data_IF_868981332949
#
_entry.id   IF_868981332949
#
_cell.length_a   1.000
_cell.length_b   1.000
_cell.length_c   1.000
_cell.angle_alpha   90.00
_cell.angle_beta   90.00
_cell.angle_gamma   90.00
#
_symmetry.space_group_name_H-M   'P 1'
#
loop_
_entity.id
_entity.type
_entity.pdbx_description
1 polymer ?
#
# COMPACT_ATOMS: atom_id res chain seq x y z
N UNK A 1 -69.32 16.44 -31.18
CA UNK A 1 -68.31 18.09 -30.49
C UNK A 1 -67.09 17.46 -29.29
N UNK A 2 -67.50 16.13 -28.53
CA UNK A 2 -66.54 15.94 -27.73
C UNK A 2 -65.35 15.17 -28.31
N UNK A 3 -65.33 14.46 -29.79
CA UNK A 3 -64.14 13.92 -30.17
C UNK A 3 -62.83 14.83 -30.58
N UNK A 4 -63.81 16.22 -31.44
CA UNK A 4 -62.80 17.54 -31.56
C UNK A 4 -62.45 17.74 -30.09
N UNK A 5 -62.68 17.82 -29.24
CA UNK A 5 -62.37 18.79 -27.67
C UNK A 5 -60.98 17.80 -27.31
N UNK A 6 -61.58 16.22 -27.15
CA UNK A 6 -60.44 15.24 -26.91
C UNK A 6 -58.96 15.60 -27.79
N UNK A 7 -59.29 15.72 -29.20
CA UNK A 7 -57.95 16.00 -30.20
C UNK A 7 -56.77 17.52 -29.78
N UNK A 8 -57.79 18.25 -29.32
CA UNK A 8 -56.97 19.62 -29.03
C UNK A 8 -56.78 19.45 -27.92
N UNK A 9 -56.96 18.73 -26.45
CA UNK A 9 -56.02 18.83 -25.58
C UNK A 9 -55.01 17.97 -25.83
N UNK A 10 -54.88 16.78 -26.05
CA UNK A 10 -54.09 16.09 -26.78
C UNK A 10 -52.99 16.64 -27.64
N UNK A 11 -52.90 17.75 -28.22
CA UNK A 11 -52.41 18.35 -29.01
C UNK A 11 -51.62 19.41 -27.99
N UNK A 12 -52.58 19.93 -27.26
CA UNK A 12 -51.87 21.49 -25.95
C UNK A 12 -51.30 19.79 -25.18
N UNK A 13 -51.09 19.27 -25.09
CA UNK A 13 -50.55 17.78 -23.54
C UNK A 13 -49.23 18.17 -24.48
N UNK A 14 -49.40 17.34 -25.53
CA UNK A 14 -47.84 16.36 -26.27
C UNK A 14 -46.87 18.52 -26.96
N UNK A 15 -47.76 19.34 -27.32
CA UNK A 15 -46.85 20.86 -27.27
C UNK A 15 -46.13 20.93 -26.12
N UNK A 16 -47.19 21.35 -24.45
CA UNK A 16 -46.41 21.38 -23.12
C UNK A 16 -45.01 20.44 -23.23
N UNK A 17 -45.34 19.28 -23.04
CA UNK A 17 -44.16 18.38 -22.59
C UNK A 17 -43.20 18.39 -23.47
N UNK A 18 -43.31 19.11 -24.81
CA UNK A 18 -42.03 18.75 -26.03
C UNK A 18 -41.13 20.38 -25.34
N UNK A 19 -42.07 21.44 -24.59
CA UNK A 19 -41.69 22.95 -24.51
C UNK A 19 -40.88 22.78 -23.27
N UNK A 20 -41.51 21.59 -22.39
CA UNK A 20 -40.93 21.18 -20.95
C UNK A 20 -39.49 20.49 -21.10
N UNK A 21 -39.51 19.16 -21.64
CA UNK A 21 -37.95 18.65 -22.36
C UNK A 21 -37.24 19.78 -22.70
N UNK A 22 -37.53 20.32 -24.29
CA UNK A 22 -36.55 21.35 -24.73
C UNK A 22 -35.94 22.61 -23.76
N UNK A 23 -36.67 22.94 -23.12
CA UNK A 23 -35.95 24.04 -21.55
C UNK A 23 -35.27 23.01 -20.88
N UNK A 24 -35.69 21.88 -20.25
CA UNK A 24 -35.23 21.11 -19.89
C UNK A 24 -33.24 20.75 -19.85
N UNK A 25 -33.08 20.41 -21.37
CA UNK A 25 -31.86 20.59 -22.14
C UNK A 25 -31.62 21.86 -22.47
N UNK A 26 -31.76 22.64 -22.76
CA UNK A 26 -31.22 23.67 -22.43
C UNK A 26 -30.52 24.52 -21.21
N UNK A 27 -31.44 23.74 -20.05
CA UNK A 27 -30.70 24.59 -19.02
C UNK A 27 -29.64 23.40 -18.25
N UNK A 28 -29.68 22.11 -19.18
CA UNK A 28 -28.50 21.06 -18.51
C UNK A 28 -27.37 21.60 -19.23
N UNK A 29 -27.23 21.67 -20.82
CA UNK A 29 -26.47 22.40 -21.41
C UNK A 29 -25.37 23.71 -21.19
N UNK A 30 -26.33 24.76 -20.24
CA UNK A 30 -26.34 25.98 -19.56
C UNK A 30 -25.50 25.76 -18.23
N UNK A 31 -25.47 24.75 -17.59
CA UNK A 31 -24.75 23.88 -16.50
C UNK A 31 -23.82 23.66 -16.80
N UNK A 32 -23.65 22.87 -17.73
CA UNK A 32 -22.46 22.03 -18.12
C UNK A 32 -21.51 23.03 -18.48
N UNK A 33 -21.98 24.04 -19.74
CA UNK A 33 -21.07 25.23 -20.16
C UNK A 33 -20.50 26.05 -19.28
N UNK A 34 -21.21 26.56 -18.25
CA UNK A 34 -20.98 27.14 -16.58
C UNK A 34 -19.53 26.37 -16.06
N UNK A 35 -19.82 25.36 -16.00
CA UNK A 35 -18.90 23.85 -14.87
C UNK A 35 -17.94 24.04 -15.76
N UNK A 36 -17.75 24.15 -17.36
CA UNK A 36 -17.11 24.02 -18.25
C UNK A 36 -16.04 25.12 -17.90
N UNK A 37 -16.68 26.50 -18.22
CA UNK A 37 -15.91 27.47 -17.73
C UNK A 37 -15.46 28.18 -16.53
N UNK A 38 -16.00 27.75 -15.37
CA UNK A 38 -15.32 27.77 -13.69
C UNK A 38 -13.79 26.66 -13.80
N UNK A 39 -14.52 25.21 -14.81
CA UNK A 39 -12.92 24.64 -14.68
C UNK A 39 -11.97 25.17 -15.40
N UNK A 40 -12.32 26.26 -16.42
CA UNK A 40 -11.41 26.83 -17.41
C UNK A 40 -10.06 28.13 -16.02
N UNK A 41 -11.20 28.64 -15.84
CA UNK A 41 -11.06 29.69 -15.02
C UNK A 41 -10.41 29.46 -13.80
N UNK A 42 -10.50 28.36 -13.62
CA UNK A 42 -9.70 27.41 -12.00
C UNK A 42 -8.40 27.10 -12.45
N UNK A 43 -7.96 26.46 -13.47
CA UNK A 43 -7.04 26.31 -13.89
C UNK A 43 -5.90 27.44 -14.46
N UNK A 44 -6.88 28.57 -15.30
CA UNK A 44 -5.81 30.02 -15.44
C UNK A 44 -5.63 30.30 -14.22
N UNK A 45 -6.72 30.57 -12.95
CA UNK A 45 -6.00 30.98 -11.57
C UNK A 45 -5.42 30.32 -10.81
N UNK A 46 -4.92 28.85 -11.19
CA UNK A 46 -4.01 28.17 -10.54
C UNK A 46 -2.78 27.76 -11.28
N UNK A 47 -3.23 28.28 -12.57
CA UNK A 47 -1.58 28.95 -13.63
C UNK A 47 -1.08 29.65 -13.35
N UNK A 48 -1.76 31.06 -12.76
CA UNK A 48 -1.12 32.39 -12.76
C UNK A 48 -0.89 32.45 -11.13
N UNK A 49 -1.49 31.66 -10.13
CA UNK A 49 -1.10 31.59 -8.71
C UNK A 49 0.44 30.37 -8.84
N UNK A 50 0.60 29.66 -9.91
CA UNK A 50 1.78 28.60 -10.22
C UNK A 50 3.11 29.64 -10.36
N UNK A 51 2.87 30.67 -11.56
CA UNK A 51 3.92 31.19 -12.25
C UNK A 51 4.04 32.50 -11.49
N UNK A 52 3.57 33.13 -10.06
CA UNK A 52 3.77 34.25 -9.40
C UNK A 52 4.38 34.16 -8.33
N UNK A 53 5.13 32.53 -7.90
CA UNK A 53 5.61 32.33 -6.65
C UNK A 53 7.06 30.94 -7.04
N UNK A 54 6.96 31.29 -8.27
CA UNK A 54 8.27 29.99 -8.47
C UNK A 54 9.44 30.32 -8.57
N UNK A 55 10.51 29.95 -7.71
CA UNK A 55 11.83 30.56 -6.77
C UNK A 55 12.80 29.84 -8.31
N UNK A 56 13.72 30.04 -8.62
CA UNK A 56 14.48 29.41 -9.73
C UNK A 56 15.18 27.96 -9.13
N UNK A 57 15.16 27.20 -9.66
CA UNK A 57 15.27 25.68 -10.05
C UNK A 57 16.73 25.66 -9.16
N UNK A 58 17.31 25.24 -8.23
CA UNK A 58 18.15 24.93 -7.33
C UNK A 58 18.88 23.79 -7.27
N UNK A 59 17.64 22.51 -7.17
CA UNK A 59 18.31 21.35 -6.86
C UNK A 59 17.41 20.18 -7.99
N UNK A 60 17.83 19.79 -8.71
CA UNK A 60 16.84 18.97 -9.47
C UNK A 60 17.01 17.26 -9.39
N UNK A 61 16.09 16.62 -8.81
CA UNK A 61 15.95 15.09 -8.53
C UNK A 61 15.21 14.26 -9.21
N UNK A 62 15.78 13.21 -9.77
CA UNK A 62 15.44 11.83 -10.39
C UNK A 62 15.45 10.85 -9.59
N UNK A 63 13.58 10.12 -9.89
CA UNK A 63 13.28 8.73 -9.30
C UNK A 63 13.54 8.27 -10.42
N UNK A 64 13.45 6.72 -10.12
CA UNK A 64 13.46 5.80 -11.09
C UNK A 64 12.66 4.50 -10.45
N UNK A 65 11.56 4.40 -10.91
CA UNK A 65 10.79 3.40 -10.44
C UNK A 65 10.88 2.46 -11.29
N UNK A 66 11.33 1.05 -10.73
CA UNK A 66 11.75 -0.23 -11.05
C UNK A 66 10.55 -0.82 -10.90
N UNK A 67 9.94 -1.46 -11.90
CA UNK A 67 9.07 -3.13 -11.45
C UNK A 67 9.46 -4.26 -12.75
N UNK A 68 9.40 -5.44 -11.98
CA UNK A 68 9.26 -6.40 -13.12
C UNK A 68 8.24 -7.02 -13.40
N UNK A 69 8.10 -7.87 -14.45
CA UNK A 69 6.96 -8.62 -15.03
C UNK A 69 6.88 -9.78 -13.97
N UNK A 70 5.81 -10.39 -13.67
CA UNK A 70 5.36 -11.03 -12.48
C UNK A 70 3.90 -12.14 -13.50
N UNK A 71 4.62 -13.62 -13.41
CA UNK A 71 3.72 -14.15 -13.53
C UNK A 71 2.58 -14.03 -12.52
N UNK A 72 1.08 -13.88 -12.92
CA UNK A 72 0.00 -13.09 -11.91
C UNK A 72 -0.48 -14.39 -11.84
N UNK A 73 -0.90 -15.21 -10.65
CA UNK A 73 -1.90 -16.55 -10.81
C UNK A 73 -3.12 -16.10 -11.29
N UNK A 74 -4.20 -16.90 -11.03
CA UNK A 74 -5.67 -16.75 -11.56
C UNK A 74 -6.34 -16.18 -10.58
N UNK A 75 -6.97 -15.16 -10.35
CA UNK A 75 -7.69 -14.44 -9.89
C UNK A 75 -8.84 -14.81 -8.98
N UNK A 76 -9.16 -15.48 -7.53
CA UNK A 76 -10.35 -15.96 -7.23
C UNK A 76 -11.63 -15.58 -7.52
N UNK A 77 -11.52 -14.22 -7.66
CA UNK A 77 -12.83 -13.18 -7.63
C UNK A 77 -12.76 -12.60 -8.76
N UNK A 78 -14.03 -12.19 -9.86
CA UNK A 78 -14.00 -11.65 -10.86
C UNK A 78 -13.64 -9.76 -10.77
N UNK A 79 -14.20 -9.48 -9.33
CA UNK A 79 -14.27 -8.67 -8.71
C UNK A 79 -12.59 -8.23 -8.11
N UNK A 80 -11.92 -9.04 -8.24
CA UNK A 80 -10.28 -8.96 -7.96
C UNK A 80 -9.52 -8.64 -9.13
N UNK A 81 -9.32 -6.90 -9.49
CA UNK A 81 -8.61 -6.71 -10.89
C UNK A 81 -7.12 -6.82 -10.85
N UNK A 82 -6.79 -7.72 -11.84
CA UNK A 82 -5.50 -7.75 -12.39
C UNK A 82 -5.02 -6.33 -12.43
N UNK A 83 -3.80 -6.11 -11.67
CA UNK A 83 -2.99 -4.54 -11.36
C UNK A 83 -1.83 -4.89 -12.02
N UNK A 84 -1.63 -4.14 -13.66
CA UNK A 84 -0.07 -4.46 -13.96
C UNK A 84 0.55 -2.82 -14.00
N UNK A 85 -0.09 -1.98 -13.21
CA UNK A 85 0.26 -0.45 -13.06
C UNK A 85 0.14 -0.34 -11.24
N UNK A 86 0.32 -1.53 -10.69
CA UNK A 86 0.97 -1.19 -8.87
C UNK A 86 2.17 0.23 -9.03
N UNK A 87 2.15 0.61 -7.86
CA UNK A 87 3.04 1.58 -7.76
C UNK A 87 3.40 2.57 -8.86
N UNK A 88 2.93 2.50 -9.90
CA UNK A 88 2.66 3.87 -10.78
C UNK A 88 2.44 4.96 -10.58
N UNK A 89 1.05 4.87 -10.40
CA UNK A 89 0.11 5.79 -9.71
C UNK A 89 0.78 6.67 -8.19
N UNK A 90 1.40 5.83 -7.49
CA UNK A 90 1.76 6.30 -6.55
C UNK A 90 2.67 7.51 -6.24
N UNK A 91 3.91 6.71 -7.28
CA UNK A 91 5.40 7.74 -7.38
C UNK A 91 4.38 9.07 -8.36
N UNK A 92 3.53 9.12 -9.32
CA UNK A 92 3.09 9.76 -9.89
C UNK A 92 2.44 10.95 -8.78
N UNK A 93 1.91 10.53 -7.79
CA UNK A 93 0.99 11.53 -7.22
C UNK A 93 2.01 11.70 -6.43
N UNK A 94 2.85 11.41 -5.92
CA UNK A 94 3.83 11.85 -4.88
C UNK A 94 5.31 12.85 -5.27
N UNK A 95 5.11 12.57 -6.66
CA UNK A 95 6.15 13.47 -7.68
C UNK A 95 5.32 14.78 -7.42
N UNK A 96 4.15 15.10 -8.00
CA UNK A 96 3.05 16.07 -7.96
C UNK A 96 2.85 16.89 -6.32
N UNK A 97 3.60 16.04 -5.13
CA UNK A 97 3.23 16.43 -4.08
C UNK A 97 4.42 17.33 -3.60
N UNK A 98 5.66 16.53 -4.22
CA UNK A 98 7.10 17.21 -4.10
C UNK A 98 6.95 18.67 -4.32
N UNK A 99 6.41 18.52 -5.69
CA UNK A 99 6.57 19.96 -6.75
C UNK A 99 5.73 20.92 -6.16
N UNK A 100 4.68 20.53 -5.15
CA UNK A 100 3.67 21.42 -4.56
C UNK A 100 4.80 22.29 -3.65
N UNK A 101 5.79 21.64 -2.88
CA UNK A 101 6.58 22.12 -2.48
C UNK A 101 8.27 22.93 -3.13
N UNK A 102 8.36 22.27 -3.87
CA UNK A 102 9.48 22.13 -4.47
C UNK A 102 9.49 23.81 -5.37
N UNK A 103 8.40 24.03 -5.70
CA UNK A 103 8.36 25.53 -6.45
C UNK A 103 8.67 26.84 -5.42
N UNK A 104 8.79 26.49 -4.26
CA UNK A 104 8.69 27.53 -3.29
C UNK A 104 10.38 27.58 -2.41
N UNK A 105 10.80 26.43 -2.99
CA UNK A 105 12.69 26.12 -2.28
C UNK A 105 13.18 26.28 -3.24
N UNK A 106 12.89 26.06 -4.68
CA UNK A 106 13.40 26.35 -5.84
C UNK A 106 14.41 24.83 -6.22
N UNK A 107 13.55 23.43 -6.15
CA UNK A 107 13.26 22.06 -6.13
C UNK A 107 12.55 21.57 -7.27
N UNK A 108 13.23 20.81 -7.99
CA UNK A 108 12.44 20.45 -8.69
C UNK A 108 12.01 18.30 -8.82
N UNK A 109 11.23 18.25 -9.20
CA UNK A 109 11.17 16.75 -9.18
C UNK A 109 10.58 15.77 -10.25
N UNK A 110 10.95 14.71 -10.96
CA UNK A 110 10.44 13.80 -11.56
C UNK A 110 10.64 12.55 -11.61
N UNK A 111 9.82 11.74 -12.28
CA UNK A 111 10.02 10.27 -12.36
C UNK A 111 10.30 9.73 -13.60
N UNK A 112 11.38 8.79 -13.81
CA UNK A 112 11.43 7.82 -14.89
C UNK A 112 10.75 6.57 -14.39
N UNK A 113 10.54 5.67 -15.56
CA UNK A 113 9.47 4.47 -15.20
C UNK A 113 10.00 2.90 -15.96
N UNK A 114 10.59 2.22 -15.41
CA UNK A 114 11.53 1.14 -15.94
C UNK A 114 10.74 -0.12 -15.95
N UNK A 115 10.17 -1.10 -16.36
CA UNK A 115 9.79 -2.19 -16.30
C UNK A 115 10.32 -3.52 -16.78
N UNK A 116 10.76 -4.24 -16.24
CA UNK A 116 11.97 -5.48 -16.50
C UNK A 116 10.78 -6.41 -16.95
N UNK A 117 10.89 -6.91 -18.04
CA UNK A 117 10.64 -7.99 -18.96
C UNK A 117 10.93 -9.14 -18.69
N UNK A 118 10.20 -10.41 -18.25
CA UNK A 118 10.56 -11.82 -17.61
C UNK A 118 11.72 -11.98 -18.33
N UNK A 119 11.84 -12.07 -19.58
CA UNK A 119 13.07 -11.83 -20.78
C UNK A 119 14.21 -11.10 -20.75
N UNK A 120 14.59 -10.01 -19.55
CA UNK A 120 15.31 -9.28 -19.31
C UNK A 120 16.15 -9.53 -18.00
N UNK A 121 17.31 -9.29 -17.83
CA UNK A 121 18.62 -9.86 -16.77
C UNK A 121 18.25 -8.61 -16.10
N UNK A 122 17.80 -8.29 -14.60
CA UNK A 122 17.59 -7.20 -13.90
C UNK A 122 18.78 -6.61 -13.44
N UNK A 123 19.70 -7.72 -13.27
CA UNK A 123 21.36 -7.11 -13.07
C UNK A 123 22.14 -6.54 -14.23
N UNK A 124 22.13 -6.59 -15.34
CA UNK A 124 22.18 -5.64 -16.38
C UNK A 124 21.69 -4.42 -16.25
N UNK A 125 20.18 -4.44 -16.51
CA UNK A 125 19.43 -3.17 -17.04
C UNK A 125 19.64 -2.05 -15.25
N UNK A 126 19.84 -2.58 -14.22
CA UNK A 126 19.82 -1.90 -12.95
C UNK A 126 21.41 -1.21 -13.47
N UNK A 127 22.33 -2.39 -13.54
CA UNK A 127 23.76 -1.86 -14.35
C UNK A 127 23.83 -0.57 -15.20
N UNK A 128 23.50 -0.49 -16.19
CA UNK A 128 23.34 0.42 -16.93
C UNK A 128 22.69 1.31 -16.49
N UNK A 129 21.41 1.53 -15.42
CA UNK A 129 20.91 2.64 -14.62
C UNK A 129 22.10 3.48 -13.63
N UNK A 130 22.72 2.79 -12.90
CA UNK A 130 23.88 3.16 -12.60
C UNK A 130 25.17 3.57 -12.96
N UNK A 131 25.27 3.23 -14.15
CA UNK A 131 26.12 3.57 -14.97
C UNK A 131 25.63 5.66 -15.88
N UNK A 132 24.41 5.53 -15.76
CA UNK A 132 23.77 6.86 -16.41
C UNK A 132 23.55 7.64 -15.54
N UNK A 133 24.44 7.29 -14.00
CA UNK A 133 24.36 8.33 -12.90
C UNK A 133 23.09 7.98 -12.00
N UNK A 134 22.06 7.49 -12.39
CA UNK A 134 20.56 7.32 -11.55
C UNK A 134 21.07 6.71 -10.04
N UNK A 135 20.51 7.60 -8.65
CA UNK A 135 20.66 7.46 -7.93
C UNK A 135 19.32 7.48 -6.81
N UNK A 136 18.73 7.81 -7.54
CA UNK A 136 17.39 7.29 -6.25
C UNK A 136 16.13 6.53 -7.21
N UNK A 137 16.46 5.15 -6.30
CA UNK A 137 15.16 3.90 -6.71
C UNK A 137 13.86 3.70 -5.69
N UNK A 138 12.98 3.91 -6.70
CA UNK A 138 11.92 3.30 -5.79
C UNK A 138 11.64 1.69 -6.62
N UNK A 139 11.72 0.90 -5.76
CA UNK A 139 11.86 -0.78 -6.45
C UNK A 139 10.65 -1.57 -5.90
N UNK A 140 9.96 -2.11 -6.82
CA UNK A 140 8.12 -2.88 -7.05
C UNK A 140 9.31 -4.03 -7.59
N UNK A 141 10.21 -5.18 -6.34
CA UNK A 141 10.99 -6.17 -6.60
C UNK A 141 10.48 -7.38 -5.30
N UNK A 142 10.63 -8.49 -5.35
CA UNK A 142 10.52 -9.50 -4.53
C UNK A 142 11.93 -10.02 -3.45
N UNK A 143 12.12 -10.73 -2.57
CA UNK A 143 12.79 -10.58 -1.91
C UNK A 143 14.36 -11.72 -2.99
N UNK A 144 14.09 -12.21 -3.66
CA UNK A 144 14.87 -12.80 -4.49
C UNK A 144 15.84 -11.51 -5.27
N UNK A 145 15.04 -10.96 -6.31
CA UNK A 145 15.39 -9.68 -7.05
C UNK A 145 16.20 -8.93 -6.40
N UNK A 146 15.93 -8.61 -5.07
CA UNK A 146 15.90 -7.13 -3.81
C UNK A 146 17.43 -8.00 -3.11
N UNK A 147 17.44 -9.34 -3.08
CA UNK A 147 19.21 -9.50 -2.95
C UNK A 147 20.00 -9.75 -4.16
N UNK A 148 19.43 -9.87 -5.55
CA UNK A 148 20.30 -9.54 -6.34
C UNK A 148 21.56 -8.51 -6.47
N UNK A 149 19.96 -7.38 -6.63
CA UNK A 149 20.31 -6.02 -6.57
C UNK A 149 21.47 -5.11 -5.64
N UNK A 150 21.42 -6.14 -4.04
CA UNK A 150 22.31 -5.96 -2.71
C UNK A 150 23.84 -6.44 -3.13
N UNK A 151 23.98 -7.71 -3.99
CA UNK A 151 25.49 -7.47 -4.71
C UNK A 151 25.66 -7.01 -5.83
N UNK A 152 25.18 -5.90 -6.81
CA UNK A 152 25.61 -5.26 -8.01
C UNK A 152 26.43 -3.92 -7.29
N UNK A 153 27.93 -3.92 -8.25
CA UNK A 153 29.32 -3.31 -7.87
C UNK A 153 28.43 -1.64 -8.18
N UNK A 154 28.55 -0.99 -6.88
CA UNK A 154 28.55 0.75 -7.08
C UNK A 154 26.83 0.76 -6.47
N UNK A 155 26.25 0.00 -5.97
CA UNK A 155 24.94 0.12 -5.77
C UNK A 155 24.81 0.82 -3.95
N UNK A 156 26.06 0.56 -3.33
CA UNK A 156 26.50 1.78 -2.46
C UNK A 156 25.94 3.21 -2.97
N UNK A 157 26.33 3.64 -3.96
CA UNK A 157 26.46 4.63 -4.61
C UNK A 157 24.73 5.48 -4.87
N UNK A 158 24.22 4.67 -4.59
CA UNK A 158 22.43 5.14 -4.90
C UNK A 158 21.38 4.40 -3.08
N UNK A 159 20.43 5.32 -3.30
CA UNK A 159 19.21 5.03 -2.37
C UNK A 159 18.40 4.48 -3.03
N UNK A 160 18.14 3.00 -2.02
CA UNK A 160 16.97 2.46 -2.85
C UNK A 160 15.86 1.61 -1.83
N UNK A 161 14.58 2.32 -1.93
CA UNK A 161 13.10 2.03 -1.56
C UNK A 161 12.79 1.23 -2.09
N UNK A 162 12.86 -0.15 -1.25
CA UNK A 162 11.33 -1.59 -1.52
C UNK A 162 10.33 -1.51 -1.35
N UNK A 163 9.10 -1.22 -1.98
CA UNK A 163 7.99 -0.97 -1.98
C UNK A 163 7.58 -2.20 -1.75
N UNK A 164 8.01 -3.28 -2.21
CA UNK A 164 6.84 -4.55 -2.07
C UNK A 164 7.02 -5.48 -0.82
N UNK A 165 8.63 -5.89 -0.61
CA UNK A 165 8.87 -7.35 0.41
C UNK A 165 9.02 -7.28 1.44
N UNK A 166 8.22 -7.32 1.99
CA UNK A 166 7.50 -7.82 4.15
C UNK A 166 8.57 -8.63 4.51
N UNK A 167 9.82 -9.77 3.64
CA UNK A 167 10.72 -10.57 4.18
C UNK A 167 11.63 -9.74 5.19
N UNK A 168 11.43 -10.66 6.69
CA UNK A 168 12.34 -10.28 7.21
C UNK A 168 13.83 -10.02 7.12
N UNK A 169 14.17 -11.35 6.46
CA UNK A 169 15.85 -11.35 6.28
C UNK A 169 16.44 -10.36 5.77
N UNK A 170 15.76 -9.13 5.00
CA UNK A 170 16.38 -8.17 4.70
C UNK A 170 16.30 -6.67 5.10
N UNK A 171 15.59 -7.07 6.51
CA UNK A 171 16.07 -6.09 7.83
C UNK A 171 16.64 -6.72 8.73
N UNK A 172 17.42 -7.93 8.53
CA UNK A 172 18.22 -8.70 9.69
C UNK A 172 19.43 -8.80 8.68
N UNK A 173 20.12 -10.27 8.19
CA UNK A 173 21.50 -10.73 7.87
C UNK A 173 21.36 -10.15 6.66
N UNK A 174 20.48 -10.02 5.71
CA UNK A 174 20.59 -9.07 4.60
C UNK A 174 20.48 -7.79 4.54
N UNK A 175 20.80 -6.87 5.45
CA UNK A 175 20.57 -5.71 5.83
C UNK A 175 21.65 -4.93 4.81
N UNK A 176 21.20 -3.80 4.16
CA UNK A 176 22.59 -2.40 3.65
C UNK A 176 21.71 -1.17 4.28
N UNK A 177 22.71 -0.30 4.65
CA UNK A 177 22.40 1.01 5.13
C UNK A 177 21.51 1.93 3.69
N UNK A 178 21.84 1.34 2.91
CA UNK A 178 21.11 2.14 1.75
C UNK A 178 19.97 1.80 0.88
N UNK A 179 19.23 0.73 1.45
CA UNK A 179 18.17 -0.12 1.29
C UNK A 179 17.47 0.61 2.69
N UNK A 180 15.87 1.03 1.98
CA UNK A 180 14.79 1.48 3.06
C UNK A 180 13.47 0.99 2.71
N UNK A 181 12.84 -0.06 3.97
CA UNK A 181 11.93 -0.63 3.65
C UNK A 181 10.49 0.27 3.65
N UNK A 182 9.76 0.55 2.68
CA UNK A 182 8.67 0.97 3.14
C UNK A 182 7.68 -0.24 3.76
N UNK A 183 7.21 -1.25 3.06
CA UNK A 183 6.17 -2.47 3.69
C UNK A 183 6.71 -2.60 4.67
N UNK A 184 5.57 -2.72 6.12
CA UNK A 184 6.09 -3.69 7.30
C UNK A 184 6.26 -5.13 7.12
N UNK A 185 7.45 -5.53 7.77
CA UNK A 185 7.96 -6.95 8.08
C UNK A 185 6.72 -7.78 8.18
N UNK A 186 6.77 -9.10 7.99
CA UNK A 186 5.97 -10.23 8.56
C UNK A 186 6.06 -10.00 9.78
N UNK A 187 7.21 -9.97 10.89
CA UNK A 187 7.52 -9.60 11.99
C UNK A 187 6.13 -8.56 12.37
N UNK A 188 6.67 -7.24 11.82
CA UNK A 188 5.48 -6.19 12.07
C UNK A 188 4.02 -6.68 12.11
N UNK A 189 3.73 -7.03 10.52
CA UNK A 189 2.33 -7.44 10.63
C UNK A 189 1.60 -8.49 11.44
N UNK A 190 2.27 -9.09 12.13
CA UNK A 190 2.30 -10.27 13.12
C UNK A 190 2.03 -9.26 14.58
N UNK A 191 3.18 -8.97 14.61
CA UNK A 191 3.01 -8.67 15.99
C UNK A 191 1.48 -7.56 16.21
N UNK A 192 1.31 -6.54 15.11
CA UNK A 192 0.18 -5.73 15.06
C UNK A 192 -1.03 -6.42 15.15
N UNK A 193 -1.44 -7.67 14.50
CA UNK A 193 -2.08 -8.59 15.16
C UNK A 193 -2.64 -9.34 16.17
N UNK A 194 -1.64 -9.54 16.44
CA UNK A 194 -1.30 -10.54 17.90
C UNK A 194 -1.48 -9.65 18.82
N UNK A 195 -1.18 -8.23 19.19
CA UNK A 195 -1.45 -7.24 20.29
C UNK A 195 -3.01 -6.79 20.08
N UNK A 196 -3.55 -7.23 18.91
CA UNK A 196 -5.06 -6.70 19.04
C UNK A 196 -5.92 -8.13 19.17
N UNK A 197 -5.50 -9.26 18.86
CA UNK A 197 -5.96 -10.46 18.89
C UNK A 197 -5.94 -10.61 21.00
N UNK A 198 -5.11 -10.83 21.66
CA UNK A 198 -4.70 -10.56 23.04
C UNK A 198 -5.59 -9.56 23.50
N UNK A 199 -6.27 -8.42 23.18
CA UNK A 199 -6.77 -7.29 23.44
C UNK A 199 -8.05 -7.35 23.58
N UNK A 200 -8.44 -8.78 22.88
CA UNK A 200 -9.78 -9.11 22.46
C UNK A 200 -10.01 -10.92 23.09
N UNK A 201 -9.12 -10.99 23.78
CA UNK A 201 -8.51 -12.47 24.80
C UNK A 201 -8.62 -13.34 24.01
N UNK A 202 -8.47 -13.07 22.52
CA UNK A 202 -8.66 -14.79 21.60
C UNK A 202 -7.42 -15.09 21.61
N UNK A 203 -7.15 -16.20 22.62
CA UNK A 203 -5.63 -16.71 23.37
C UNK A 203 -5.28 -17.86 22.75
N UNK A 204 -6.68 -18.29 21.91
CA UNK A 204 -6.04 -19.56 21.50
C UNK A 204 -6.45 -20.12 19.83
N UNK A 205 -5.79 -20.38 19.23
CA UNK A 205 -5.75 -19.90 17.50
C UNK A 205 -5.28 -21.42 16.89
N UNK A 206 -6.19 -21.55 15.46
CA UNK A 206 -6.19 -22.79 14.78
C UNK A 206 -5.32 -21.95 13.69
N UNK A 207 -4.33 -22.60 13.33
CA UNK A 207 -2.97 -21.78 12.49
C UNK A 207 -3.30 -22.72 11.19
N UNK A 208 -3.74 -21.90 9.92
CA UNK A 208 -3.80 -22.41 8.67
C UNK A 208 -2.51 -21.70 7.67
N UNK A 209 -2.23 -22.90 7.31
CA UNK A 209 -0.62 -22.47 6.55
C UNK A 209 -0.83 -23.02 5.18
N UNK A 210 -0.70 -21.81 4.35
CA UNK A 210 -0.65 -22.19 2.67
C UNK A 210 0.46 -22.89 1.91
N UNK A 211 0.82 -23.07 0.75
CA UNK A 211 1.91 -24.16 0.24
C UNK A 211 3.09 -23.22 0.08
N UNK A 212 2.82 -22.02 -0.18
CA UNK A 212 4.14 -21.50 -0.99
C UNK A 212 5.28 -21.02 0.05
N UNK A 213 6.44 -20.77 -0.33
CA UNK A 213 7.14 -20.46 0.72
C UNK A 213 6.53 -18.57 1.15
N UNK A 214 6.20 -17.81 0.79
CA UNK A 214 5.86 -16.87 1.16
C UNK A 214 4.71 -16.71 2.80
N UNK A 215 4.04 -17.86 2.33
CA UNK A 215 2.95 -18.82 3.06
C UNK A 215 3.78 -19.25 4.65
N UNK A 216 4.39 -19.81 4.53
CA UNK A 216 6.04 -20.05 5.52
C UNK A 216 6.38 -18.99 6.28
N UNK A 217 7.20 -18.40 6.12
CA UNK A 217 7.55 -17.21 6.35
C UNK A 217 6.60 -16.30 7.07
N UNK A 218 5.26 -16.05 6.61
CA UNK A 218 4.57 -15.43 7.43
C UNK A 218 3.97 -16.23 8.83
N UNK A 219 3.58 -17.65 8.03
CA UNK A 219 3.55 -18.48 9.64
C UNK A 219 4.66 -18.55 10.12
N UNK A 220 5.49 -18.45 9.89
CA UNK A 220 7.04 -18.72 11.19
C UNK A 220 7.46 -16.97 12.15
N UNK A 221 6.58 -15.76 10.75
CA UNK A 221 6.34 -14.91 12.19
C UNK A 221 5.08 -14.63 12.77
N UNK A 222 3.87 -15.17 12.60
CA UNK A 222 3.00 -15.44 13.50
C UNK A 222 3.27 -16.35 14.50
N UNK A 223 4.08 -17.64 14.70
CA UNK A 223 3.99 -18.13 15.70
C UNK A 223 5.14 -17.68 16.68
N UNK A 224 5.99 -16.96 15.85
CA UNK A 224 6.97 -16.04 16.78
C UNK A 224 6.70 -14.95 17.57
N UNK A 225 5.21 -14.25 17.11
CA UNK A 225 4.34 -13.58 17.73
C UNK A 225 3.59 -14.01 18.57
N UNK A 226 2.95 -14.93 18.26
CA UNK A 226 2.28 -16.18 19.49
C UNK A 226 3.33 -16.35 20.21
N UNK A 227 4.28 -16.86 20.26
CA UNK A 227 4.87 -17.08 21.22
C UNK A 227 6.12 -15.68 22.27
N UNK A 228 5.67 -14.66 21.42
CA UNK A 228 6.17 -13.43 22.11
C UNK A 228 5.13 -12.93 23.16
N UNK A 229 3.57 -12.97 22.90
CA UNK A 229 2.50 -12.34 23.31
C UNK A 229 1.75 -13.87 24.38
N UNK A 230 2.44 -15.07 24.27
CA UNK A 230 1.79 -15.56 25.24
C UNK A 230 0.85 -16.54 24.59
N UNK A 231 0.09 -16.82 22.83
CA UNK A 231 -0.98 -17.10 22.73
C UNK A 231 -0.20 -18.79 22.29
N UNK A 232 -1.37 -19.49 22.49
CA UNK A 232 -1.51 -20.76 22.08
C UNK A 232 -2.02 -21.46 20.84
N UNK A 233 -1.05 -21.74 20.11
CA UNK A 233 -1.94 -22.31 18.52
C UNK A 233 -1.80 -24.04 19.04
N UNK A 234 -3.13 -23.78 19.29
CA UNK A 234 -4.31 -25.12 19.31
C UNK A 234 -4.26 -26.21 18.62
N UNK A 235 -3.94 -25.65 17.31
CA UNK A 235 -3.98 -26.90 16.39
C UNK A 235 -3.15 -26.26 14.89
N UNK A 236 -2.50 -26.89 14.12
CA UNK A 236 -2.27 -26.15 13.05
C UNK A 236 -2.23 -27.58 11.16
N UNK A 237 -2.80 -26.90 10.93
CA UNK A 237 -2.97 -27.55 9.55
C UNK A 237 -2.19 -26.91 8.14
N UNK A 238 -1.59 -27.59 7.56
CA UNK A 238 -1.24 -27.08 5.92
C UNK A 238 -2.22 -26.97 5.01
N UNK A 239 -2.75 -26.31 4.30
CA UNK A 239 -3.41 -26.29 3.03
C UNK A 239 -2.94 -26.98 1.73
N UNK A 240 -3.25 -28.41 1.47
CA UNK A 240 -2.83 -29.12 0.26
C UNK A 240 -3.90 -29.27 -0.79
N UNK A 241 -4.78 -28.56 -0.46
CA UNK A 241 -5.89 -29.05 -1.44
C UNK A 241 -5.65 -28.45 -3.06
N UNK A 242 -5.68 -29.17 -4.05
CA UNK A 242 -6.07 -29.16 -5.36
C UNK A 242 -6.81 -28.86 -6.10
N UNK A 243 -7.67 -29.35 -5.47
CA UNK A 243 -9.56 -28.95 -5.98
C UNK A 243 -9.79 -27.44 -6.26
N UNK A 244 -10.83 -27.14 -7.32
CA UNK A 244 -11.28 -26.24 -7.37
C UNK A 244 -12.38 -25.77 -6.67
N UNK A 245 -11.87 -24.80 -5.66
CA UNK A 245 -11.95 -24.89 -3.87
C UNK A 245 -13.60 -23.58 -4.51
N UNK A 246 -14.41 -22.99 -5.55
CA UNK A 246 -15.06 -22.71 -6.19
C UNK A 246 -16.33 -23.48 -5.81
N UNK A 247 -16.13 -24.57 -6.22
CA UNK A 247 -16.87 -25.48 -5.96
C UNK A 247 -17.12 -26.26 -5.15
N UNK A 248 -15.96 -26.89 -4.38
CA UNK A 248 -15.66 -27.68 -3.26
C UNK A 248 -15.75 -26.89 -1.25
N UNK A 249 -14.92 -25.97 -1.54
CA UNK A 249 -14.96 -25.14 -0.52
C UNK A 249 -16.02 -25.60 0.51
N UNK A 250 -17.55 -25.30 0.03
CA UNK A 250 -18.63 -25.60 1.22
C UNK A 250 -18.67 -26.85 1.58
N UNK A 251 -17.93 -27.96 1.25
CA UNK A 251 -17.80 -29.38 2.29
C UNK A 251 -16.69 -29.44 2.16
N UNK A 252 -15.34 -29.16 1.75
CA UNK A 252 -14.03 -28.94 2.50
C UNK A 252 -13.61 -28.87 3.67
N UNK A 253 -14.12 -27.02 3.51
CA UNK A 253 -13.80 -26.25 4.66
C UNK A 253 -14.10 -26.30 6.11
N UNK A 254 -15.46 -26.84 6.21
CA UNK A 254 -15.70 -27.44 7.31
C UNK A 254 -14.96 -28.52 8.06
N UNK A 255 -14.45 -29.37 7.17
CA UNK A 255 -14.06 -30.90 7.40
C UNK A 255 -12.55 -30.45 7.50
N UNK A 256 -11.71 -29.73 7.04
CA UNK A 256 -10.83 -29.38 6.89
C UNK A 256 -10.45 -28.46 8.34
N UNK A 257 -11.32 -27.77 8.82
CA UNK A 257 -11.13 -26.35 9.63
C UNK A 257 -11.87 -27.15 11.21
N UNK A 258 -12.52 -28.51 10.97
CA UNK A 258 -12.96 -29.39 12.20
C UNK A 258 -11.41 -30.16 12.96
N UNK A 259 -11.74 -29.68 14.35
CA UNK A 259 -10.33 -29.51 15.31
C UNK A 259 -10.77 -29.49 16.56
N UNK A 260 -9.32 -29.11 17.10
CA UNK A 260 -9.67 -28.29 18.82
C UNK A 260 -10.29 -27.50 19.07
N UNK A 261 -10.93 -27.12 19.63
CA UNK A 261 -11.24 -25.29 20.32
C UNK A 261 -10.64 -24.33 20.13
N UNK A 262 -10.46 -23.44 19.49
CA UNK A 262 -10.08 -22.33 19.12
C UNK A 262 -11.12 -21.02 19.71
N UNK A 263 -9.70 -19.79 19.67
CA UNK A 263 -11.09 -18.13 19.85
C UNK A 263 -10.62 -17.90 18.33
N UNK A 264 -9.96 -18.15 17.75
CA UNK A 264 -9.96 -17.32 16.24
C UNK A 264 -9.11 -18.15 15.51
N UNK A 265 -8.85 -18.42 14.02
CA UNK A 265 -8.60 -18.91 12.98
C UNK A 265 -7.13 -17.92 12.07
N UNK A 266 -6.37 -18.28 12.23
CA UNK A 266 -5.45 -17.76 11.52
C UNK A 266 -4.67 -18.17 10.31
N UNK A 267 -4.59 -17.16 9.70
CA UNK A 267 -5.13 -17.97 8.16
C UNK A 267 -3.31 -16.95 7.45
N UNK A 268 -2.56 -17.71 7.15
CA UNK A 268 -1.00 -17.46 6.24
C UNK A 268 -1.48 -18.11 4.56
N UNK A 269 -2.03 -17.27 4.24
CA UNK A 269 -1.96 -17.48 2.59
C UNK A 269 -1.93 -15.88 2.24
N UNK A 270 -0.28 -16.01 1.78
CA UNK A 270 -0.01 -14.42 0.92
C UNK A 270 0.08 -14.34 -0.32
N UNK A 271 -0.11 -15.30 -1.41
CA UNK A 271 -0.87 -15.74 -2.37
C UNK A 271 -2.09 -15.36 -2.97
N UNK A 272 -3.04 -15.82 -2.16
CA UNK A 272 -4.39 -15.66 -1.63
C UNK A 272 -4.68 -16.88 -2.38
N UNK A 273 -3.98 -17.76 -2.46
CA UNK A 273 -4.85 -19.13 -3.09
C UNK A 273 -6.53 -19.47 -2.58
N UNK A 274 -6.40 -19.15 -1.21
CA UNK A 274 -7.57 -20.08 -0.61
C UNK A 274 -8.46 -19.73 0.49
N UNK A 275 -7.44 -18.31 1.37
CA UNK A 275 -7.86 -17.97 2.35
C UNK A 275 -9.43 -17.03 2.02
N UNK A 276 -9.37 -16.57 1.27
CA UNK A 276 -10.57 -16.10 1.34
C UNK A 276 -12.17 -17.46 1.30
N UNK A 277 -11.85 -18.30 1.27
CA UNK A 277 -13.02 -19.39 1.26
C UNK A 277 -12.95 -19.97 2.67
N UNK A 278 -12.45 -19.95 3.53
CA UNK A 278 -12.42 -19.92 4.96
C UNK A 278 -13.33 -18.86 5.72
N UNK A 279 -13.60 -17.62 5.32
CA UNK A 279 -14.21 -16.86 5.93
C UNK A 279 -15.97 -17.00 5.76
N UNK A 280 -16.66 -17.41 7.05
CA UNK A 280 -17.96 -17.86 7.01
C UNK A 280 -18.25 -19.48 6.90
N UNK A 281 -17.18 -20.15 6.45
CA UNK A 281 -17.32 -22.07 6.14
C UNK A 281 -16.20 -22.65 7.45
N UNK A 282 -15.83 -22.47 8.15
CA UNK A 282 -15.64 -22.96 9.22
C UNK A 282 -16.04 -24.16 10.18
N UNK A 283 -15.80 -24.91 10.57
CA UNK A 283 -16.54 -25.96 11.42
C UNK A 283 -17.28 -25.00 12.56
N UNK A 284 -16.64 -24.54 13.37
CA UNK A 284 -16.32 -23.77 14.48
C UNK A 284 -16.95 -22.09 13.55
N UNK A 285 -17.96 -21.68 14.29
CA UNK A 285 -18.20 -20.29 13.95
C UNK A 285 -17.29 -18.92 14.63
N UNK A 286 -16.01 -19.26 14.42
CA UNK A 286 -15.34 -18.15 14.40
C UNK A 286 -14.40 -17.56 13.94
N UNK A 287 -13.74 -15.87 14.64
CA UNK A 287 -13.33 -14.89 13.74
C UNK A 287 -11.84 -15.86 12.65
N UNK A 288 -12.10 -15.37 11.57
CA UNK A 288 -10.97 -15.61 10.96
C UNK A 288 -9.52 -14.43 10.66
N UNK A 289 -8.49 -14.33 11.38
CA UNK A 289 -8.00 -13.49 10.97
C UNK A 289 -6.29 -13.70 9.94
N UNK A 290 -5.35 -12.53 9.91
CA UNK A 290 -4.32 -12.84 9.01
C UNK A 290 -4.41 -11.91 8.15
N UNK A 291 -4.05 -12.89 6.90
CA UNK A 291 -4.15 -12.65 5.27
C UNK A 291 -5.82 -12.17 4.88
N UNK A 292 -6.43 -13.27 5.58
CA UNK A 292 -7.94 -12.91 5.23
C UNK A 292 -8.92 -12.87 6.38
N UNK A 293 -9.57 -12.36 6.49
CA UNK A 293 -11.09 -11.98 7.51
C UNK A 293 -10.29 -10.50 8.07
N UNK A 294 -10.06 -10.62 9.15
CA UNK A 294 -9.23 -9.37 9.78
C UNK A 294 -7.56 -9.33 9.19
N UNK A 295 -7.12 -8.20 8.73
CA UNK A 295 -6.17 -8.67 7.54
C UNK A 295 -5.11 -7.38 8.63
N UNK A 296 -4.08 -7.19 8.76
CA UNK A 296 -2.75 -6.33 9.04
C UNK A 296 -2.18 -5.96 7.94
N UNK A 297 -2.41 -4.66 7.61
CA UNK A 297 -1.98 -3.79 6.71
C UNK A 297 -1.12 -2.52 6.34
N UNK A 298 -0.94 -2.30 5.85
CA UNK A 298 0.00 -0.52 5.83
C UNK A 298 -1.11 0.32 5.30
N UNK A 299 -2.43 -0.34 4.04
CA UNK A 299 -2.90 0.58 3.46
C UNK A 299 -4.14 0.02 3.09
N UNK A 300 -5.28 0.72 3.56
CA UNK A 300 -6.64 -0.31 2.89
C UNK A 300 -7.54 0.60 2.56
N UNK A 301 -8.41 0.86 1.59
CA UNK A 301 -9.53 1.32 0.77
C UNK A 301 -10.70 2.14 1.91
N UNK A 302 -10.54 1.40 3.33
CA UNK A 302 -11.98 1.97 3.98
C UNK A 302 -10.83 2.86 5.01
N UNK A 303 -9.59 3.34 5.10
CA UNK A 303 -8.82 4.66 5.79
C UNK A 303 -9.30 5.34 5.16
N UNK A 304 -10.15 6.63 6.08
CA UNK A 304 -10.41 8.03 6.21
C UNK A 304 -10.23 8.92 6.76
N UNK A 305 -9.68 8.23 7.98
CA UNK A 305 -8.71 9.17 8.76
C UNK A 305 -7.65 10.35 8.43
N UNK A 306 -7.27 11.25 9.41
CA UNK A 306 -6.47 11.55 8.98
C UNK A 306 -5.94 12.29 7.61
N UNK A 307 -7.01 12.74 6.57
CA UNK A 307 -6.94 13.16 5.23
C UNK A 307 -7.05 11.81 4.57
N UNK A 308 -6.57 10.81 5.06
CA UNK A 308 -6.87 9.00 4.07
C UNK A 308 -8.02 9.19 2.87
N UNK A 309 -9.00 10.11 2.98
CA UNK A 309 -10.20 10.24 2.22
C UNK A 309 -9.51 11.24 0.81
N UNK A 310 -8.98 12.26 0.83
CA UNK A 310 -8.46 13.18 0.46
C UNK A 310 -7.28 12.23 -0.58
N UNK A 311 -6.46 12.15 0.05
CA UNK A 311 -5.50 10.78 -0.95
C UNK A 311 -6.23 10.05 -1.81
N UNK A 312 -7.25 9.37 -0.78
CA UNK A 312 -7.67 8.17 -2.05
C UNK A 312 -8.29 8.96 -3.16
N UNK A 313 -9.02 9.88 -2.59
CA UNK A 313 -9.95 9.93 -4.17
C UNK A 313 -8.82 11.21 -5.20
N UNK A 314 -7.72 11.88 -4.65
CA UNK A 314 -7.30 11.87 -5.43
C UNK A 314 -6.08 11.01 -6.34
N UNK A 315 -5.57 9.57 -5.62
CA UNK A 315 -5.32 8.76 -6.68
C UNK A 315 -6.02 8.46 -7.51
N UNK A 316 -7.94 7.78 -7.07
CA UNK A 316 -8.66 7.45 -7.88
C UNK A 316 -9.16 8.38 -8.96
N UNK A 317 -8.82 9.17 -8.93
CA UNK A 317 -8.75 10.38 -10.29
C UNK A 317 -7.90 10.01 -11.35
N UNK A 318 -6.93 9.68 -10.78
CA UNK A 318 -5.68 9.88 -11.67
C UNK A 318 -5.54 8.23 -12.30
N UNK A 319 -5.63 7.35 -11.48
CA UNK A 319 -5.38 5.42 -11.74
C UNK A 319 -6.65 5.28 -12.23
N UNK A 320 -8.15 5.57 -11.75
CA UNK A 320 -10.06 5.08 -12.38
C UNK A 320 -10.08 4.03 -10.85
N UNK A 321 -9.29 3.50 -10.12
CA UNK A 321 -8.98 2.41 -8.94
C UNK A 321 -8.66 2.96 -7.90
N UNK A 322 -8.86 1.92 -6.78
CA UNK A 322 -8.58 2.60 -5.16
C UNK A 322 -6.86 1.99 -5.36
N UNK A 323 -6.37 2.91 -4.30
CA UNK A 323 -4.87 3.00 -4.04
C UNK A 323 -4.64 1.34 -3.10
N UNK A 324 -3.85 0.63 -3.65
CA UNK A 324 -3.16 -0.36 -3.17
C UNK A 324 -1.94 -0.70 -1.86
N UNK A 325 -1.96 -1.44 -1.61
CA UNK A 325 -0.41 -0.74 -0.06
C UNK A 325 0.80 -0.78 -1.52
N UNK A 326 1.23 -1.38 -2.51
CA UNK A 326 2.51 -0.73 -3.25
C UNK A 326 2.29 0.62 -3.85
N UNK A 327 1.19 0.81 -4.45
CA UNK A 327 1.19 2.41 -4.51
C UNK A 327 1.03 3.55 -2.98
N UNK A 328 0.92 3.04 -2.05
CA UNK A 328 0.59 3.67 -1.01
C UNK A 328 2.20 3.68 -0.41
N UNK A 329 3.01 2.52 -0.62
CA UNK A 329 4.47 2.50 -0.22
C UNK A 329 5.10 3.14 -1.40
N UNK A 330 5.35 3.46 -2.94
CA UNK A 330 5.83 4.38 -3.82
C UNK A 330 5.39 5.67 -3.65
N UNK A 331 4.30 5.76 -3.49
CA UNK A 331 4.00 7.27 -2.63
C UNK A 331 4.63 7.68 -1.66
N UNK A 332 4.74 7.08 -0.61
CA UNK A 332 5.51 7.36 0.70
C UNK A 332 7.37 7.25 0.30
N UNK A 333 7.76 6.40 -0.10
CA UNK A 333 9.04 6.25 -0.77
C UNK A 333 9.48 7.71 -1.18
N UNK A 334 8.77 8.13 -2.32
CA UNK A 334 9.16 9.81 -2.75
C UNK A 334 8.58 10.51 -2.46
N UNK A 335 7.94 10.49 -1.13
CA UNK A 335 7.83 11.82 -0.38
C UNK A 335 8.90 11.71 0.32
N UNK A 336 9.09 10.42 1.34
CA UNK A 336 10.21 10.61 2.46
C UNK A 336 11.60 11.17 1.14
N UNK A 337 11.80 10.54 0.13
CA UNK A 337 12.99 11.06 -0.53
C UNK A 337 12.60 13.03 -0.69
N UNK A 338 11.52 13.40 -0.88
CA UNK A 338 11.51 14.51 -1.34
C UNK A 338 11.60 15.19 0.03
N UNK A 339 10.75 14.90 1.23
CA UNK A 339 10.95 15.25 2.64
C UNK A 339 12.65 15.91 2.97
N UNK A 340 13.51 14.61 2.50
CA UNK A 340 14.59 14.39 2.99
C UNK A 340 15.46 15.32 2.07
N UNK A 341 15.28 15.89 0.74
CA UNK A 341 16.08 16.41 0.16
C UNK A 341 15.95 18.23 0.53
N UNK A 342 14.45 17.71 0.59
CA UNK A 342 13.89 19.49 0.92
C UNK A 342 14.59 20.05 2.69
N UNK A 343 14.96 19.22 3.61
CA UNK A 343 15.18 19.10 4.58
C UNK A 343 16.98 19.28 5.05
N UNK A 344 17.90 18.73 3.80
CA UNK A 344 18.75 18.36 4.06
C UNK A 344 19.51 19.60 2.81
N UNK A 345 18.68 20.29 1.84
CA UNK A 345 18.95 21.18 1.08
C UNK A 345 20.15 20.28 0.37
N UNK A 346 20.30 19.21 -0.24
CA UNK A 346 20.89 18.57 -1.20
C UNK A 346 20.25 16.88 -1.71
N UNK A 347 20.83 17.09 -3.09
CA UNK A 347 20.05 15.81 -3.42
C UNK A 347 21.49 14.69 -3.68
N UNK A 348 22.53 14.65 -2.58
CA UNK A 348 23.86 13.68 -2.54
C UNK A 348 23.23 12.95 -1.78
N UNK A 349 24.02 11.42 -2.56
CA UNK A 349 23.51 10.18 -1.63
C UNK A 349 23.08 10.37 -0.22
N UNK A 350 24.74 10.54 0.03
CA UNK A 350 25.50 10.05 1.62
C UNK A 350 24.58 11.35 2.76
N UNK A 351 24.28 12.63 1.90
CA UNK A 351 23.63 13.92 2.81
C UNK A 351 21.72 13.55 3.23
N UNK A 352 21.26 12.96 2.00
CA UNK A 352 20.14 12.19 1.92
C UNK A 352 20.04 11.28 2.84
N UNK A 353 20.79 9.90 3.27
CA UNK A 353 20.63 8.83 3.85
C UNK A 353 20.68 9.22 5.15
N UNK A 354 21.93 9.89 5.24
CA UNK A 354 21.97 10.95 6.87
C UNK A 354 20.50 11.24 7.28
N UNK A 355 20.05 11.83 6.28
CA UNK A 355 18.86 12.67 6.94
C UNK A 355 17.76 11.58 7.51
N UNK A 356 17.36 10.72 6.39
CA UNK A 356 16.47 9.70 6.40
C UNK A 356 16.70 8.88 7.68
N UNK A 357 17.94 8.57 7.84
CA UNK A 357 18.20 7.47 9.22
C UNK A 357 18.55 8.60 10.64
N UNK A 358 18.33 9.13 10.49
CA UNK A 358 18.48 10.52 11.65
C UNK A 358 17.29 10.77 12.41
N UNK A 359 17.02 11.15 13.62
CA UNK A 359 16.12 11.37 14.50
C UNK A 359 15.49 12.71 14.22
N UNK A 360 15.60 13.43 13.27
CA UNK A 360 15.01 14.63 12.64
C UNK A 360 13.88 14.33 11.84
N UNK A 361 14.34 13.43 10.89
CA UNK A 361 13.29 12.77 9.75
C UNK A 361 11.98 12.28 10.53
N UNK A 362 11.15 13.12 9.65
CA UNK A 362 9.47 12.60 10.41
C UNK A 362 8.55 12.96 9.18
N UNK A 363 8.13 11.98 8.46
CA UNK A 363 6.65 12.10 7.46
C UNK A 363 5.91 12.16 7.79
N UNK A 364 4.68 12.95 7.32
CA UNK A 364 3.17 13.36 7.10
C UNK A 364 2.76 12.02 6.15
N UNK A 365 2.20 10.72 6.70
CA UNK A 365 1.77 9.54 5.60
C UNK A 365 0.32 9.32 6.09
N UNK A 366 -0.38 10.22 6.50
CA UNK A 366 -1.84 9.61 6.36
C UNK A 366 -2.47 8.64 7.93
N UNK A 367 -1.05 8.35 8.96
CA UNK A 367 -1.21 7.91 9.59
C UNK A 367 -1.51 8.24 11.24
N UNK A 368 -2.30 9.44 11.39
CA UNK A 368 -2.09 10.15 12.34
C UNK A 368 -1.65 10.65 13.55
N UNK A 369 -0.03 9.92 13.07
CA UNK A 369 1.50 10.06 13.57
C UNK A 369 2.36 10.30 12.20
N UNK A 370 3.73 10.78 12.65
CA UNK A 370 4.81 11.18 11.72
C UNK A 370 5.17 9.56 11.29
N UNK A 371 5.51 9.01 10.32
CA UNK A 371 6.04 7.68 10.27
C UNK A 371 8.04 8.47 9.95
N UNK A 372 8.69 7.44 10.36
CA UNK A 372 10.30 7.61 10.46
C UNK A 372 10.76 5.97 9.99
N UNK A 373 11.97 6.21 9.74
CA UNK A 373 12.70 5.08 9.65
C UNK A 373 13.63 4.77 10.78
N UNK A 374 13.57 3.23 11.15
CA UNK A 374 14.71 2.86 11.84
C UNK A 374 15.92 2.67 11.72
N UNK A 375 17.20 3.63 12.64
CA UNK A 375 18.37 3.68 12.37
C UNK A 375 19.37 2.39 11.78
N UNK A 376 19.18 1.22 12.64
CA UNK A 376 19.64 0.05 12.80
C UNK A 376 19.26 -0.69 11.74
N UNK A 377 18.45 -0.77 11.11
CA UNK A 377 17.64 -1.66 9.66
C UNK A 377 17.11 -0.92 8.45
N UNK A 378 16.95 0.52 8.46
CA UNK A 378 16.14 0.93 7.10
C UNK A 378 14.41 0.76 7.07
N UNK A 379 13.66 0.03 8.65
CA UNK A 379 12.79 -0.13 7.91
C UNK A 379 11.69 1.02 8.32
N UNK A 380 10.64 1.37 8.14
CA UNK A 380 9.79 2.37 8.54
C UNK A 380 9.30 2.25 9.73
N UNK A 381 8.99 2.98 10.20
CA UNK A 381 7.78 2.95 11.57
C UNK A 381 6.87 3.36 10.77
N UNK A 382 5.71 2.38 10.80
CA UNK A 382 4.35 3.38 10.85
C UNK A 382 3.41 2.49 11.96
N UNK A 383 1.95 2.96 12.05
CA UNK A 383 0.74 2.33 12.25
C UNK A 383 0.64 1.51 11.33
N UNK A 384 -0.09 0.60 11.87
CA UNK A 384 -0.27 -0.97 11.16
C UNK A 384 -2.07 -0.93 10.92
N UNK A 385 -2.85 -1.05 10.25
CA UNK A 385 -4.08 -0.78 9.71
C UNK A 385 -4.61 -2.12 10.31
N UNK A 386 -5.48 -2.61 10.86
CA UNK A 386 -6.14 -4.06 10.88
C UNK A 386 -7.59 -3.67 10.52
N UNK A 387 -7.77 -4.36 9.30
CA UNK A 387 -8.99 -3.89 8.27
C UNK A 387 -9.52 -5.13 7.95
N UNK A 388 -10.85 -5.04 8.06
CA UNK A 388 -11.89 -5.90 7.33
C UNK A 388 -12.27 -6.01 5.97
N UNK A 389 -13.13 -6.39 5.25
CA UNK A 389 -13.07 -6.30 3.41
C UNK A 389 -13.56 -4.57 3.59
N UNK A 390 -14.58 -4.05 4.41
CA UNK A 390 -15.47 -3.32 4.56
C UNK A 390 -14.99 -2.29 5.18
N UNK A 391 -14.32 -2.48 6.23
CA UNK A 391 -14.20 -1.59 7.68
C UNK A 391 -13.12 -1.79 8.04
N UNK A 392 -12.66 -0.45 8.63
CA UNK A 392 -11.41 0.27 9.32
C UNK A 392 -11.86 -0.66 11.04
N UNK A 393 -10.94 -2.02 11.96
CA UNK A 393 -11.36 -2.09 12.95
C UNK A 393 -10.62 -1.41 13.92
N UNK A 394 -9.46 -1.62 13.85
CA UNK A 394 -8.37 -1.26 14.98
C UNK A 394 -7.23 -0.64 14.09
N UNK A 395 -5.91 0.22 15.00
CA UNK A 395 -4.64 0.90 14.44
C UNK A 395 -3.99 0.29 15.30
N UNK A 396 -2.96 -0.62 15.00
CA UNK A 396 -1.49 -1.00 16.20
C UNK A 396 -0.37 0.14 15.54
N UNK A 397 -0.11 -0.06 16.70
CA UNK A 397 0.50 -0.21 18.03
C UNK A 397 -0.71 -0.12 19.06
N UNK A 398 -1.48 -1.49 20.00
CA UNK A 398 -2.85 -1.17 20.58
C UNK A 398 -2.24 -0.61 22.00
N UNK A 399 -3.06 -0.14 21.94
CA UNK A 399 -3.27 0.98 23.83
C UNK A 399 -2.57 -0.19 24.86
N UNK A 400 -1.65 0.52 25.52
CA UNK A 400 -1.29 -0.68 26.50
C UNK A 400 0.29 -0.55 26.26
N UNK A 401 1.09 -0.99 25.14
CA UNK A 401 2.00 -1.63 24.65
C UNK A 401 2.95 0.03 24.69
N UNK A 402 3.91 0.04 25.29
CA UNK A 402 4.55 0.92 25.67
C UNK A 402 6.01 0.59 25.24
N UNK A 403 6.83 1.19 24.82
CA UNK A 403 8.13 0.88 23.96
C UNK A 403 8.69 2.79 24.49
N UNK A 404 9.95 2.67 25.52
CA UNK A 404 11.04 3.70 25.96
C UNK A 404 11.50 4.89 24.55
N UNK A 405 11.53 4.77 23.31
CA UNK A 405 11.66 4.99 21.89
C UNK A 405 10.55 5.89 21.45
N UNK A 406 10.06 4.17 21.14
CA UNK A 406 8.28 4.82 19.96
C UNK A 406 7.60 3.62 20.26
N UNK A 407 6.18 3.93 20.41
CA UNK A 407 5.18 2.71 20.69
C UNK A 407 5.67 1.77 19.30
N UNK A 408 5.64 2.51 18.11
CA UNK A 408 5.56 1.63 16.64
C UNK A 408 6.75 0.65 16.80
N UNK A 409 8.01 0.80 17.91
CA UNK A 409 8.92 -0.66 17.75
C UNK A 409 8.71 -1.58 18.67
N UNK A 410 7.22 -1.72 19.55
CA UNK A 410 6.81 -2.98 20.35
C UNK A 410 6.40 -3.73 18.93
N UNK A 411 6.09 -3.47 17.41
CA UNK A 411 5.74 -4.48 16.47
C UNK A 411 7.31 -4.70 16.07
N UNK A 412 7.09 -5.90 15.78
CA UNK A 412 8.68 -6.85 14.70
C UNK A 412 9.58 -6.67 15.82
N UNK A 413 10.73 -7.18 15.44
CA UNK A 413 11.98 -6.69 15.92
C UNK A 413 12.52 -5.49 16.39
N UNK A 414 12.96 -5.30 17.31
CA UNK A 414 13.57 -4.56 17.94
C UNK A 414 14.48 -4.37 18.13
N UNK A 415 15.25 -2.83 18.15
CA UNK A 415 16.97 -2.95 18.20
C UNK A 415 18.18 -4.04 18.79
N UNK A 416 17.80 -4.18 19.98
CA UNK A 416 18.47 -5.26 20.60
C UNK A 416 18.39 -6.64 19.95
N UNK A 417 17.25 -6.66 19.30
CA UNK A 417 16.78 -8.07 18.61
C UNK A 417 17.43 -8.33 17.33
N UNK A 418 17.85 -7.08 16.91
CA UNK A 418 18.22 -6.98 15.10
C UNK A 418 19.53 -7.84 15.07
N UNK A 419 19.81 -8.42 13.71
CA UNK A 419 20.71 -9.02 13.31
C UNK A 419 21.42 -8.08 12.42
N UNK A 420 20.97 -6.98 12.25
CA UNK A 420 21.62 -6.26 10.94
C UNK A 420 22.58 -5.36 11.69
N UNK A 421 23.58 -5.13 10.92
CA UNK A 421 25.03 -4.74 11.03
C UNK A 421 25.12 -3.79 9.92
N UNK A 422 25.01 -2.12 10.27
CA UNK A 422 25.33 -1.13 8.74
C UNK A 422 26.70 -0.92 9.23
#
# INVERSE_FOLDING_TARGET
>A
MRAKFFLIILIVVTLFSSFFVEARELSIQQLEERKKADMERKKEREKRGKKAFQKDITISSEVVFLSMERKIPPVLSNLDPILEDEGFYGVKLAIEDNLTTGRFVGHDYNAEFHRILLNENLEVEFTKLLKQGKKFFVVDLEETELNLLMNINGIDEAIIFNVRSKNDSLRGVNCKKNFFHIPPSYSILSDALTQYLVKKRWNKWFLVIGPSEKDRLYAEALKKSAKKFNIKIKEQKTWDFTADLRRTAGKEVPIFTKGSKYDVLVVADEIGEFGEYLAYRTWDPRPVAGTQGLKPVSWHRTHEQWGATQMQNRFRRESGRWMTEVDYHSWTAVRALGEAITRSQSNDVQDVQNYLLSNKFGLGAYKGVKVSFRSWNGQLRQPILLAAPRSMVSVSPQEGYIHPVSELDTLGKDQPESTCKF
#
